data_IF_514764750924
#
_entry.id   IF_514764750924
#
_cell.length_a   1.000
_cell.length_b   1.000
_cell.length_c   1.000
_cell.angle_alpha   90.00
_cell.angle_beta   90.00
_cell.angle_gamma   90.00
#
_symmetry.space_group_name_H-M   'P 1'
#
loop_
_entity.id
_entity.type
_entity.pdbx_description
1 polymer ?
#
# COMPACT_ATOMS: atom_id res chain seq x y z
N UNK A 1 9.76 11.95 2.17
CA UNK A 1 8.64 11.88 3.56
C UNK A 1 7.37 12.44 2.80
N UNK A 2 6.43 11.25 3.09
CA UNK A 2 5.22 11.60 2.57
C UNK A 2 4.31 12.71 3.10
N UNK A 3 4.01 13.86 2.50
CA UNK A 3 2.70 14.76 3.26
C UNK A 3 1.59 14.02 3.55
N UNK A 4 1.44 13.94 4.84
CA UNK A 4 0.20 13.43 5.22
C UNK A 4 -1.16 14.37 5.41
N UNK A 5 -2.13 13.74 4.85
CA UNK A 5 -3.64 14.86 5.20
C UNK A 5 -3.74 15.04 7.22
N UNK A 6 -4.27 16.03 7.12
CA UNK A 6 -4.46 17.05 8.41
C UNK A 6 -5.40 15.42 9.10
N UNK A 7 -4.44 14.70 9.99
CA UNK A 7 -5.14 13.95 10.99
C UNK A 7 -4.65 12.28 10.66
N UNK A 8 -4.48 12.76 9.47
CA UNK A 8 -3.85 11.01 8.80
C UNK A 8 -2.56 10.52 9.69
N UNK A 9 -2.76 9.55 10.11
CA UNK A 9 -1.61 8.21 11.19
C UNK A 9 -1.29 7.84 10.31
N UNK A 10 0.50 7.62 10.49
CA UNK A 10 0.55 6.22 9.99
C UNK A 10 1.02 4.89 11.39
N UNK A 11 0.06 3.71 10.75
CA UNK A 11 0.49 2.97 11.48
C UNK A 11 1.39 2.05 11.24
N UNK A 12 1.78 2.14 10.06
CA UNK A 12 3.22 0.99 10.06
C UNK A 12 4.31 1.26 8.84
N UNK A 13 5.38 1.14 8.91
CA UNK A 13 6.16 1.55 8.21
C UNK A 13 7.13 -0.30 7.11
N UNK A 14 6.67 -0.29 6.12
CA UNK A 14 7.28 -1.07 5.53
C UNK A 14 8.12 -1.05 4.52
N UNK A 15 9.66 -1.61 4.64
CA UNK A 15 10.67 -1.38 3.43
C UNK A 15 10.05 -2.34 2.64
N UNK A 16 9.90 -1.66 1.37
CA UNK A 16 9.05 -2.49 -0.02
C UNK A 16 10.22 -2.34 -0.99
N UNK A 17 10.74 -3.52 -2.36
CA UNK A 17 10.68 -3.13 -3.61
C UNK A 17 9.38 -3.02 -4.89
N UNK A 18 9.64 -2.01 -5.48
CA UNK A 18 8.75 -2.46 -6.67
C UNK A 18 9.50 -2.16 -8.05
N UNK A 19 8.51 -1.95 -9.08
CA UNK A 19 9.39 -2.05 -10.34
C UNK A 19 10.08 -0.67 -10.42
N UNK A 20 9.91 0.10 -10.08
CA UNK A 20 10.21 1.95 -9.68
C UNK A 20 11.57 1.62 -8.73
N UNK A 21 11.84 0.95 -7.92
CA UNK A 21 12.81 1.04 -6.95
C UNK A 21 12.50 0.56 -5.28
N UNK A 22 13.55 1.04 -5.09
CA UNK A 22 13.32 0.54 -3.34
C UNK A 22 12.71 1.66 -2.34
N UNK A 23 11.47 1.34 -1.82
CA UNK A 23 10.91 2.34 -0.91
C UNK A 23 10.22 1.64 0.08
N UNK A 24 9.68 2.88 0.59
CA UNK A 24 8.64 2.05 1.79
C UNK A 24 7.21 2.39 1.64
N UNK A 25 6.18 1.31 1.66
CA UNK A 25 5.18 1.70 2.20
C UNK A 25 4.38 1.78 3.37
N UNK A 26 3.35 2.37 3.40
CA UNK A 26 3.07 3.22 4.54
C UNK A 26 2.00 2.74 4.71
N UNK A 27 1.73 1.45 6.23
CA UNK A 27 -0.21 1.46 6.18
C UNK A 27 -0.38 2.48 7.19
N UNK A 28 -1.43 3.50 6.35
CA UNK A 28 -2.14 4.30 7.22
C UNK A 28 -3.34 4.38 7.74
N UNK A 29 -4.26 4.91 8.87
CA UNK A 29 -5.29 4.45 9.30
C UNK A 29 -6.51 5.10 8.56
N UNK A 30 -6.09 5.80 7.20
CA UNK A 30 -7.49 5.99 6.21
C UNK A 30 -6.84 5.13 4.83
N UNK A 31 -5.72 4.37 4.91
CA UNK A 31 -5.87 4.05 3.80
C UNK A 31 -3.49 3.45 3.29
N UNK A 32 -2.96 3.23 2.32
CA UNK A 32 -2.00 3.19 2.13
C UNK A 32 -0.98 4.10 1.24
N UNK A 33 -0.05 4.30 1.31
CA UNK A 33 0.75 5.20 0.55
C UNK A 33 2.00 4.43 0.53
N UNK A 34 2.94 4.54 -0.60
CA UNK A 34 3.87 4.35 -0.78
C UNK A 34 4.85 5.51 -1.59
N UNK A 35 6.12 5.67 -0.77
CA UNK A 35 7.22 6.79 -1.27
C UNK A 35 8.43 5.50 -1.89
N UNK A 36 8.84 5.96 -2.91
CA UNK A 36 10.33 5.21 -3.69
C UNK A 36 10.84 6.10 -3.34
N UNK A 37 12.20 5.41 -3.41
CA UNK A 37 13.41 6.51 -2.88
C UNK A 37 13.94 7.15 -4.22
N UNK A 38 14.19 8.39 -4.40
CA UNK A 38 14.52 9.04 -5.12
C UNK A 38 13.39 9.55 -6.22
N UNK A 39 12.09 8.99 -6.34
CA UNK A 39 10.83 9.22 -6.90
C UNK A 39 10.22 9.68 -6.00
N UNK A 40 9.69 9.72 -4.83
CA UNK A 40 8.76 10.57 -4.18
C UNK A 40 7.38 9.46 -4.00
N UNK A 41 6.66 10.32 -4.20
CA UNK A 41 5.34 9.89 -3.60
C UNK A 41 4.82 8.70 -4.83
N UNK A 42 4.82 7.35 -5.03
CA UNK A 42 4.35 6.35 -5.72
C UNK A 42 3.02 6.00 -5.92
N UNK A 43 2.24 5.78 -4.99
CA UNK A 43 0.73 5.44 -5.09
C UNK A 43 0.40 5.74 -3.48
N UNK A 44 -0.88 6.48 -3.53
CA UNK A 44 -2.11 6.79 -2.54
C UNK A 44 -3.37 6.20 -2.82
N UNK A 45 -3.72 5.38 -1.91
CA UNK A 45 -5.00 4.61 -2.00
C UNK A 45 -5.68 4.56 -0.36
N UNK A 46 -7.09 5.01 -0.43
CA UNK A 46 -7.56 4.73 0.49
C UNK A 46 -8.21 3.22 0.69
N UNK A 47 -8.60 2.66 1.71
CA UNK A 47 -8.84 1.56 1.72
C UNK A 47 -9.74 0.72 0.80
N UNK A 48 -10.97 1.34 0.85
CA UNK A 48 -12.32 1.44 -0.46
C UNK A 48 -11.68 1.25 -1.57
N UNK A 49 -10.97 1.98 -2.10
CA UNK A 49 -10.45 2.07 -3.53
C UNK A 49 -9.34 0.94 -3.49
N UNK A 50 -8.90 0.29 -2.59
CA UNK A 50 -8.18 -1.22 -2.73
C UNK A 50 -9.41 -2.43 -3.45
N UNK A 51 -9.60 -2.75 -4.57
CA UNK A 51 -10.37 -3.40 -5.00
C UNK A 51 -9.48 -5.09 -4.66
N UNK A 52 -8.13 -5.21 -4.34
CA UNK A 52 -7.43 -6.67 -4.33
C UNK A 52 -6.62 -6.19 -3.85
N UNK A 53 -6.09 -6.96 -2.93
CA UNK A 53 -4.92 -7.60 -2.26
C UNK A 53 -4.24 -9.13 -2.35
N UNK A 54 -3.32 -9.41 -2.85
CA UNK A 54 -3.31 -10.49 -2.78
C UNK A 54 -1.55 -11.28 -2.35
N UNK A 55 -1.17 -12.31 -2.14
CA UNK A 55 0.32 -12.31 -1.92
C UNK A 55 0.57 -13.45 -2.62
N UNK A 56 1.89 -13.18 -3.46
CA UNK A 56 2.28 -14.12 -4.50
C UNK A 56 3.66 -14.80 -4.40
N UNK A 57 3.92 -15.74 -3.28
CA UNK A 57 5.50 -16.02 -3.20
C UNK A 57 5.51 -14.86 -1.99
N UNK A 58 7.23 -13.90 -2.00
CA UNK A 58 6.96 -13.42 -1.49
C UNK A 58 6.59 -11.55 -1.21
N UNK A 59 5.76 -11.82 -2.49
CA UNK A 59 5.48 -10.21 -3.01
C UNK A 59 3.50 -10.03 -2.78
N UNK A 60 3.47 -8.99 -2.24
CA UNK A 60 2.24 -8.22 -2.10
C UNK A 60 2.27 -7.89 -3.55
N UNK A 61 0.66 -7.53 -4.36
CA UNK A 61 -0.28 -6.98 -4.89
C UNK A 61 -0.90 -6.67 -4.79
N UNK A 62 -1.13 -5.07 -5.23
CA UNK A 62 -2.47 -4.34 -4.57
C UNK A 62 -2.86 -4.10 -6.29
N UNK A 63 -4.63 -4.14 -6.51
CA UNK A 63 -5.46 -3.75 -7.23
C UNK A 63 -6.16 -2.82 -6.89
N UNK A 64 -6.66 -2.05 -7.72
CA UNK A 64 -8.00 -0.77 -7.46
C UNK A 64 -8.05 -0.26 -9.30
N UNK A 65 -9.19 0.53 -9.21
CA UNK A 65 -9.73 0.99 -10.31
C UNK A 65 -9.54 2.47 -10.36
N UNK A 66 -9.50 2.95 -11.61
CA UNK A 66 -9.14 4.08 -11.59
C UNK A 66 -9.78 4.64 -12.71
N UNK A 67 -11.17 5.35 -12.83
CA UNK A 67 -11.84 5.11 -13.86
C UNK A 67 -12.36 4.11 -14.66
N UNK A 68 -12.43 3.70 -15.76
CA UNK A 68 -12.81 2.34 -16.30
C UNK A 68 -11.51 1.11 -15.57
N UNK A 69 -10.20 1.69 -15.73
CA UNK A 69 -9.36 1.03 -15.90
C UNK A 69 -8.71 0.15 -14.47
N UNK A 70 -7.94 -0.85 -14.47
CA UNK A 70 -7.71 -1.55 -13.47
C UNK A 70 -6.38 -1.77 -13.60
N UNK A 71 -5.71 -1.27 -12.35
CA UNK A 71 -4.24 -1.36 -12.09
C UNK A 71 -3.95 -2.32 -11.20
N UNK A 72 -2.86 -2.66 -11.29
CA UNK A 72 -2.03 -3.42 -10.27
C UNK A 72 -0.42 -3.20 -9.96
N UNK A 73 -0.66 -2.99 -8.53
CA UNK A 73 0.97 -3.07 -8.38
C UNK A 73 2.02 -4.17 -7.28
N UNK A 74 2.87 -4.25 -7.88
CA UNK A 74 3.40 -5.55 -7.77
C UNK A 74 4.81 -5.23 -6.27
N UNK A 75 4.52 -5.55 -5.11
CA UNK A 75 5.57 -4.71 -4.00
C UNK A 75 6.54 -6.56 -3.66
N UNK A 76 7.61 -6.83 -3.91
CA UNK A 76 8.96 -7.73 -3.10
C UNK A 76 8.94 -7.41 -1.91
N UNK A 77 8.26 -8.02 -0.52
CA UNK A 77 8.27 -7.55 1.18
C UNK A 77 8.56 -9.25 1.49
N UNK A 78 9.35 -9.12 2.27
CA UNK A 78 9.81 -10.52 3.38
C UNK A 78 8.69 -11.29 3.76
N UNK A 79 7.40 -9.91 4.36
CA UNK A 79 6.64 -10.54 5.32
C UNK A 79 5.75 -10.48 5.00
N UNK A 80 5.16 -10.23 3.23
CA UNK A 80 3.86 -10.29 2.43
C UNK A 80 2.73 -10.58 3.37
N UNK A 81 2.73 -12.01 3.76
CA UNK A 81 1.12 -12.33 4.72
C UNK A 81 1.02 -11.91 5.39
N UNK A 82 2.46 -11.27 6.62
CA UNK A 82 1.67 -10.23 7.64
C UNK A 82 1.64 -9.39 7.47
N UNK A 83 1.68 -8.24 6.01
CA UNK A 83 1.70 -7.18 5.85
C UNK A 83 0.08 -7.10 5.26
N UNK A 84 -0.16 -8.03 4.50
CA UNK A 84 -1.51 -8.21 3.50
C UNK A 84 -3.21 -8.71 5.07
N UNK A 85 -2.53 -8.64 5.86
CA UNK A 85 -3.60 -9.24 7.53
C UNK A 85 -3.82 -8.16 8.19
N UNK A 86 -2.31 -6.96 8.02
CA UNK A 86 -2.58 -5.77 8.53
C UNK A 86 -3.13 -5.00 7.66
N UNK A 87 -3.00 -4.59 6.47
CA UNK A 87 -4.21 -4.31 5.20
C UNK A 87 -5.38 -4.64 5.72
N UNK A 88 -6.25 -6.28 5.79
CA UNK A 88 -7.15 -6.42 5.93
C UNK A 88 -8.01 -5.82 7.23
N UNK A 89 -7.00 -6.39 7.84
CA UNK A 89 -7.06 -5.80 9.62
C UNK A 89 -7.87 -4.02 9.40
N UNK A 90 -7.17 -3.13 8.56
CA UNK A 90 -7.57 -1.95 9.19
C UNK A 90 -8.37 -1.40 8.04
N UNK A 91 -8.54 -1.95 6.72
CA UNK A 91 -9.78 -1.91 5.86
C UNK A 91 -11.33 -2.50 6.63
N UNK A 92 -11.36 -3.63 7.59
CA UNK A 92 -12.44 -3.61 8.32
C UNK A 92 -12.59 -2.96 9.42
N UNK A 93 -11.71 -2.01 9.86
CA UNK A 93 -12.18 -1.23 10.66
C UNK A 93 -13.14 0.20 10.34
N UNK A 94 -12.94 0.43 9.37
CA UNK A 94 -13.51 1.64 8.39
C UNK A 94 -14.98 1.49 7.95
N UNK A 95 -14.86 0.10 7.23
CA UNK A 95 -16.15 -0.49 7.10
C UNK A 95 -16.95 -0.68 8.05
#
# INVERSE_FOLDING_TARGET
>A
MIGLAKGQQIRDKIKVQCKMGLGTLYLLDTGIAVEVHGNGLCLELLYDEILSNAVKKDSLVISWTEGVATYDMKFNIKNAVEVIQKINQYKKIIS
#
